data_IF_712730906169
#
_entry.id   IF_712730906169
#
_cell.length_a   1.000
_cell.length_b   1.000
_cell.length_c   1.000
_cell.angle_alpha   90.00
_cell.angle_beta   90.00
_cell.angle_gamma   90.00
#
_symmetry.space_group_name_H-M   'P 1'
#
loop_
_entity.id
_entity.type
_entity.pdbx_description
1 polymer ?
#
# COMPACT_ATOMS: atom_id res chain seq x y z
N UNK A 1 -20.39 -9.33 33.58
CA UNK A 1 -20.02 -10.25 31.81
C UNK A 1 -21.06 -11.68 31.85
N UNK A 2 -21.36 -11.70 30.47
CA UNK A 2 -21.89 -13.49 30.12
C UNK A 2 -20.62 -14.29 30.66
N UNK A 3 -21.26 -15.24 31.43
CA UNK A 3 -20.94 -16.33 31.80
C UNK A 3 -19.83 -17.27 30.29
N UNK A 4 -18.77 -17.28 30.22
CA UNK A 4 -17.76 -18.03 29.00
C UNK A 4 -17.04 -18.88 29.65
N UNK A 5 -17.35 -20.12 29.12
CA UNK A 5 -17.44 -21.82 29.55
C UNK A 5 -16.05 -21.99 28.93
N UNK A 6 -15.00 -21.37 29.23
CA UNK A 6 -13.84 -21.93 28.56
C UNK A 6 -13.43 -23.39 28.42
N UNK A 7 -14.26 -24.35 28.73
CA UNK A 7 -14.27 -25.63 28.58
C UNK A 7 -15.18 -26.50 27.44
N UNK A 8 -16.18 -25.27 27.05
CA UNK A 8 -17.40 -25.81 25.97
C UNK A 8 -16.58 -25.62 24.27
N UNK A 9 -17.02 -26.02 23.57
CA UNK A 9 -16.39 -26.06 22.17
C UNK A 9 -17.50 -24.93 21.65
N UNK A 10 -16.74 -23.53 21.39
CA UNK A 10 -18.00 -22.49 20.65
C UNK A 10 -18.30 -23.02 19.59
N UNK A 11 -19.55 -23.64 20.01
CA UNK A 11 -20.95 -24.23 19.06
C UNK A 11 -21.39 -23.29 17.62
N UNK A 12 -21.47 -22.16 18.00
CA UNK A 12 -21.95 -20.89 16.75
C UNK A 12 -20.88 -20.86 16.23
N UNK A 13 -19.39 -21.20 16.20
CA UNK A 13 -18.20 -20.70 15.34
C UNK A 13 -18.35 -21.67 14.65
N UNK A 14 -18.51 -22.62 15.16
CA UNK A 14 -18.39 -24.03 14.49
C UNK A 14 -19.67 -24.47 13.28
N UNK A 15 -20.72 -24.18 13.91
CA UNK A 15 -22.28 -23.98 13.10
C UNK A 15 -22.47 -22.86 11.85
N UNK A 16 -21.41 -21.74 12.24
CA UNK A 16 -20.96 -20.60 11.11
C UNK A 16 -20.11 -20.99 10.05
N UNK A 17 -19.06 -21.73 9.87
CA UNK A 17 -17.89 -22.07 9.56
C UNK A 17 -18.57 -23.18 8.64
N UNK A 18 -19.17 -24.62 9.38
CA UNK A 18 -20.03 -25.53 8.49
C UNK A 18 -21.24 -24.96 7.59
N UNK A 19 -21.74 -24.29 8.13
CA UNK A 19 -22.86 -23.08 7.16
C UNK A 19 -22.37 -23.11 6.08
N UNK A 20 -21.45 -22.70 5.58
CA UNK A 20 -20.64 -22.12 4.31
C UNK A 20 -20.81 -23.41 3.05
N UNK A 21 -20.49 -23.18 2.01
CA UNK A 21 -20.66 -23.82 0.98
C UNK A 21 -19.18 -23.77 0.46
N UNK A 22 -18.72 -25.21 0.35
CA UNK A 22 -17.24 -25.36 -0.23
C UNK A 22 -17.54 -24.98 -2.04
N UNK A 23 -17.31 -23.88 -2.48
CA UNK A 23 -16.82 -23.01 -3.58
C UNK A 23 -15.79 -22.92 -4.67
N UNK A 24 -15.53 -23.43 -5.68
CA UNK A 24 -13.98 -22.71 -6.33
C UNK A 24 -14.75 -21.40 -7.02
N UNK A 25 -14.00 -20.31 -6.90
CA UNK A 25 -14.09 -18.97 -7.49
C UNK A 25 -13.21 -18.89 -8.28
N UNK A 26 -13.53 -18.18 -9.63
CA UNK A 26 -12.30 -17.67 -10.83
C UNK A 26 -12.13 -16.78 -10.64
N UNK A 27 -12.78 -15.38 -10.31
CA UNK A 27 -12.41 -14.51 -9.51
C UNK A 27 -13.00 -14.10 -8.23
N UNK A 28 -11.99 -13.98 -7.44
CA UNK A 28 -11.91 -12.88 -5.80
C UNK A 28 -12.20 -11.42 -5.80
N UNK A 29 -12.02 -10.64 -6.76
CA UNK A 29 -11.73 -9.65 -6.95
C UNK A 29 -13.38 -9.13 -7.42
N UNK A 30 -13.78 -9.89 -7.45
CA UNK A 30 -15.81 -9.04 -7.83
C UNK A 30 -16.80 -9.61 -6.56
N UNK A 31 -16.38 -10.25 -5.72
CA UNK A 31 -17.08 -11.02 -5.02
C UNK A 31 -17.14 -9.53 -4.22
N UNK A 32 -18.88 -9.64 -3.56
CA UNK A 32 -19.39 -8.59 -2.43
C UNK A 32 -19.49 -9.50 -1.26
N UNK A 33 -19.46 -8.76 -0.21
CA UNK A 33 -18.65 -8.79 0.71
C UNK A 33 -20.29 -10.36 1.91
N UNK A 34 -21.67 -10.06 0.89
CA UNK A 34 -22.03 -10.92 0.98
C UNK A 34 -21.79 -12.60 1.02
N UNK A 35 -21.39 -12.83 0.02
CA UNK A 35 -21.06 -13.92 -0.62
C UNK A 35 -20.03 -14.49 0.08
N UNK A 36 -18.71 -14.19 0.91
CA UNK A 36 -17.69 -14.32 2.11
C UNK A 36 -18.54 -15.09 3.09
N UNK A 37 -19.65 -15.10 3.66
CA UNK A 37 -20.52 -15.34 4.77
C UNK A 37 -21.41 -16.73 4.38
N UNK A 38 -21.38 -16.77 2.98
CA UNK A 38 -21.75 -17.87 2.09
C UNK A 38 -21.56 -19.12 2.20
N UNK A 39 -20.12 -18.86 0.99
CA UNK A 39 -19.10 -19.83 0.68
C UNK A 39 -17.98 -19.40 1.28
N UNK A 40 -17.40 -21.13 1.13
CA UNK A 40 -15.93 -21.36 1.96
C UNK A 40 -15.03 -21.50 0.62
N UNK A 41 -14.23 -20.59 0.44
CA UNK A 41 -13.62 -20.79 -0.57
C UNK A 41 -11.46 -20.46 -0.11
N UNK A 42 -11.21 -20.83 -1.11
CA UNK A 42 -9.66 -20.68 -0.64
C UNK A 42 -8.89 -20.18 -2.04
N UNK A 43 -8.71 -18.98 -2.42
CA UNK A 43 -8.04 -18.32 -3.69
C UNK A 43 -6.93 -19.47 -4.10
N UNK A 44 -6.60 -19.95 -5.42
CA UNK A 44 -5.54 -20.93 -5.83
C UNK A 44 -6.04 -22.67 -5.75
N UNK A 45 -6.75 -22.28 -4.56
CA UNK A 45 -7.39 -24.07 -4.77
C UNK A 45 -8.50 -24.22 -5.81
N UNK A 46 -8.33 -25.01 -6.98
CA UNK A 46 -9.43 -24.92 -7.77
C UNK A 46 -10.54 -26.44 -8.02
N UNK A 47 -10.23 -27.32 -6.72
CA UNK A 47 -10.71 -28.06 -6.13
C UNK A 47 -11.40 -28.42 -4.94
N UNK A 48 -13.16 -28.84 -5.21
CA UNK A 48 -13.94 -28.39 -4.29
C UNK A 48 -14.19 -29.59 -3.33
N UNK A 49 -13.32 -30.60 -3.05
CA UNK A 49 -13.25 -31.59 -2.43
C UNK A 49 -11.94 -31.48 -1.27
N UNK A 50 -11.13 -30.40 -1.93
CA UNK A 50 -10.04 -29.71 -1.14
C UNK A 50 -10.70 -28.66 -0.87
N UNK A 51 -11.13 -27.91 -0.70
CA UNK A 51 -11.74 -27.12 -0.42
C UNK A 51 -12.72 -27.54 1.08
N UNK A 52 -13.53 -28.37 1.09
CA UNK A 52 -14.45 -28.94 2.50
C UNK A 52 -13.53 -30.06 3.08
N UNK A 53 -12.23 -30.53 2.72
CA UNK A 53 -11.69 -31.50 3.58
C UNK A 53 -10.71 -29.70 4.38
N UNK A 54 -10.68 -29.06 3.52
CA UNK A 54 -9.53 -27.92 4.30
C UNK A 54 -10.71 -26.90 5.63
N UNK A 55 -12.07 -26.65 5.23
CA UNK A 55 -13.15 -26.27 6.12
C UNK A 55 -13.26 -27.57 7.28
N UNK A 56 -13.09 -28.78 6.41
CA UNK A 56 -13.54 -30.10 8.40
C UNK A 56 -12.39 -29.62 8.97
N UNK A 57 -11.26 -29.71 8.29
CA UNK A 57 -9.76 -29.44 9.23
C UNK A 57 -10.05 -28.29 10.00
N UNK A 58 -10.54 -26.55 9.61
CA UNK A 58 -10.52 -25.92 10.64
C UNK A 58 -11.97 -25.79 11.31
N UNK A 59 -12.98 -26.55 11.37
CA UNK A 59 -13.99 -26.67 12.14
C UNK A 59 -13.32 -28.05 13.45
N UNK A 60 -12.66 -28.80 13.18
CA UNK A 60 -11.85 -29.45 13.92
C UNK A 60 -11.05 -28.96 15.10
N UNK A 61 -10.23 -28.01 14.29
CA UNK A 61 -9.45 -27.21 15.00
C UNK A 61 -10.32 -26.24 15.84
N UNK A 62 -11.63 -25.60 15.59
CA UNK A 62 -12.34 -24.91 16.63
C UNK A 62 -12.70 -25.81 17.54
N UNK A 63 -12.85 -27.05 17.42
CA UNK A 63 -14.00 -28.24 18.28
C UNK A 63 -12.72 -28.58 19.27
N UNK A 64 -11.54 -28.77 18.57
CA UNK A 64 -10.30 -29.26 19.80
C UNK A 64 -9.84 -28.09 20.27
N UNK A 65 -9.89 -26.91 20.10
CA UNK A 65 -8.87 -25.88 20.95
C UNK A 65 -7.57 -25.80 20.23
N UNK A 66 -7.33 -26.76 18.64
CA UNK A 66 -5.96 -26.86 18.25
C UNK A 66 -5.10 -25.53 17.82
N UNK A 67 -4.03 -25.29 18.12
CA UNK A 67 -3.21 -24.54 17.47
C UNK A 67 -2.75 -24.23 16.37
N UNK A 68 -2.20 -23.02 15.23
CA UNK A 68 -1.90 -23.03 14.11
C UNK A 68 -0.97 -24.20 13.81
N UNK A 69 -0.01 -24.45 14.99
CA UNK A 69 1.13 -25.34 14.62
C UNK A 69 0.64 -26.55 14.21
N UNK A 70 0.14 -27.27 15.41
CA UNK A 70 -0.52 -28.35 15.34
C UNK A 70 -1.60 -28.67 13.69
N UNK A 71 -2.60 -27.47 13.87
CA UNK A 71 -3.44 -27.75 12.27
C UNK A 71 -2.18 -27.57 10.77
N UNK A 72 -1.53 -27.07 11.16
CA UNK A 72 -0.63 -27.12 10.09
C UNK A 72 -0.09 -28.31 9.35
N UNK A 73 0.54 -29.09 11.25
CA UNK A 73 1.19 -30.47 10.50
C UNK A 73 0.16 -31.69 9.83
N UNK A 74 -1.24 -31.26 10.86
CA UNK A 74 -2.47 -31.91 10.30
C UNK A 74 -3.27 -31.83 8.74
N UNK A 75 -2.83 -30.79 8.31
CA UNK A 75 -3.41 -29.95 6.63
C UNK A 75 -2.20 -30.71 6.05
N UNK A 76 -0.67 -30.66 6.09
CA UNK A 76 0.35 -31.15 5.44
C UNK A 76 -0.05 -32.11 4.31
N UNK A 77 -0.20 -33.33 4.99
CA UNK A 77 -0.47 -34.42 4.07
C UNK A 77 -1.33 -34.50 3.38
N UNK A 78 -2.59 -33.75 3.48
CA UNK A 78 -3.95 -33.24 2.75
C UNK A 78 -3.37 -32.74 1.36
N UNK A 79 -2.55 -31.56 1.70
CA UNK A 79 -2.04 -30.61 0.85
C UNK A 79 -1.16 -30.96 0.03
N UNK A 80 -0.58 -32.05 0.09
CA UNK A 80 0.62 -32.90 -0.60
C UNK A 80 -0.01 -33.92 -1.58
N UNK A 81 -1.32 -34.77 -1.19
CA UNK A 81 -2.05 -35.96 -2.08
C UNK A 81 -2.46 -34.94 -2.78
N UNK A 82 -3.06 -34.04 -2.63
CA UNK A 82 -3.75 -33.63 -3.63
C UNK A 82 -2.97 -32.43 -4.47
N UNK A 83 -1.27 -32.59 -4.35
CA UNK A 83 -0.72 -31.54 -5.47
C UNK A 83 -1.01 -30.29 -5.40
N UNK A 84 -1.18 -29.41 -4.23
CA UNK A 84 -1.52 -28.28 -3.77
C UNK A 84 -1.05 -27.42 -2.79
N UNK A 85 0.51 -27.49 -2.85
CA UNK A 85 1.04 -26.71 -1.59
C UNK A 85 1.24 -25.69 -1.62
N UNK A 86 0.98 -25.08 -0.41
CA UNK A 86 0.74 -24.05 0.39
C UNK A 86 1.62 -23.36 1.23
N UNK A 87 2.38 -23.03 1.28
CA UNK A 87 3.48 -22.10 1.78
C UNK A 87 2.71 -21.79 3.12
N UNK A 88 3.80 -21.72 4.69
CA UNK A 88 3.62 -21.74 5.86
C UNK A 88 2.81 -20.17 6.15
N UNK A 89 3.47 -19.25 5.89
CA UNK A 89 2.74 -17.85 6.15
C UNK A 89 1.40 -17.82 5.36
N UNK A 90 0.74 -18.09 4.10
CA UNK A 90 -0.50 -18.77 3.56
C UNK A 90 -1.29 -19.57 4.61
N UNK A 91 -0.74 -20.84 4.77
CA UNK A 91 -1.32 -21.41 5.98
C UNK A 91 -2.06 -20.61 6.93
N UNK A 92 -0.98 -20.06 7.60
CA UNK A 92 -1.01 -18.78 8.87
C UNK A 92 -2.13 -18.06 8.46
N UNK A 93 -2.08 -17.75 7.45
CA UNK A 93 -3.31 -16.33 7.42
C UNK A 93 -4.68 -17.13 7.08
N UNK A 94 -4.97 -18.34 6.45
CA UNK A 94 -5.58 -19.48 5.80
C UNK A 94 -6.59 -19.59 7.82
N UNK A 95 -5.43 -19.92 8.12
CA UNK A 95 -6.43 -20.52 9.92
C UNK A 95 -6.76 -19.40 10.37
N UNK A 96 -5.62 -18.37 10.49
CA UNK A 96 -6.45 -17.22 11.48
C UNK A 96 -7.39 -16.65 10.74
N UNK A 97 -7.20 -16.14 9.67
CA UNK A 97 -8.63 -15.16 9.18
C UNK A 97 -10.22 -16.33 9.60
N UNK A 98 -10.02 -17.52 8.87
CA UNK A 98 -11.01 -18.46 9.40
C UNK A 98 -11.73 -18.47 10.70
N UNK A 99 -10.50 -18.28 11.85
CA UNK A 99 -10.86 -18.62 12.92
C UNK A 99 -11.00 -17.78 13.61
N UNK A 100 -10.86 -16.66 13.68
CA UNK A 100 -11.33 -15.02 13.81
C UNK A 100 -12.84 -14.70 13.57
N UNK A 101 -13.01 -15.07 12.16
CA UNK A 101 -14.26 -14.71 11.74
C UNK A 101 -15.38 -15.66 12.02
N UNK A 102 -14.78 -17.13 12.37
CA UNK A 102 -16.13 -18.00 13.05
C UNK A 102 -15.80 -17.49 14.17
N UNK A 103 -15.61 -17.56 15.18
CA UNK A 103 -15.64 -16.49 16.18
C UNK A 103 -16.69 -15.38 16.60
N UNK A 104 -15.91 -14.20 15.66
CA UNK A 104 -16.65 -13.08 15.55
C UNK A 104 -18.29 -13.40 15.22
N UNK A 105 -18.17 -14.68 14.41
CA UNK A 105 -19.67 -14.50 13.82
C UNK A 105 -20.71 -15.26 14.86
N UNK A 106 -20.02 -16.48 15.66
CA UNK A 106 -20.57 -16.99 16.66
C UNK A 106 -20.85 -16.16 17.99
N UNK A 107 -19.62 -15.00 17.98
CA UNK A 107 -20.14 -14.25 18.99
C UNK A 107 -21.65 -13.37 18.94
N UNK A 108 -21.58 -12.57 17.37
CA UNK A 108 -22.63 -12.35 16.83
C UNK A 108 -24.04 -12.92 16.72
N UNK A 109 -24.03 -14.04 16.62
CA UNK A 109 -25.16 -15.00 16.65
C UNK A 109 -25.88 -15.13 18.62
N UNK A 110 -24.57 -15.35 19.56
CA UNK A 110 -25.47 -15.39 20.64
C UNK A 110 -25.22 -13.67 21.51
N UNK A 111 -25.03 -13.19 20.75
CA UNK A 111 -25.42 -11.92 21.07
C UNK A 111 -26.82 -11.28 20.90
N UNK A 112 -27.13 -11.62 19.37
CA UNK A 112 -28.35 -11.27 18.95
C UNK A 112 -29.82 -11.91 19.47
N UNK A 113 -29.07 -13.14 20.15
CA UNK A 113 -29.93 -13.72 20.96
C UNK A 113 -30.04 -13.39 22.53
N UNK A 114 -29.58 -12.24 22.81
CA UNK A 114 -29.86 -11.85 24.18
C UNK A 114 -30.99 -10.81 24.09
N UNK A 115 -31.52 -10.90 25.42
CA UNK A 115 -33.20 -10.39 25.65
C UNK A 115 -33.02 -8.85 26.64
N UNK A 116 -33.83 -7.70 26.13
CA UNK A 116 -34.03 -6.88 26.42
C UNK A 116 -33.07 -5.79 26.01
N UNK A 117 -32.88 -4.20 26.07
CA UNK A 117 -32.28 -3.39 25.55
C UNK A 117 -30.75 -3.32 25.91
N UNK A 118 -30.14 -3.96 24.37
CA UNK A 118 -28.73 -4.22 24.51
C UNK A 118 -27.97 -3.21 23.27
N UNK A 119 -27.06 -2.76 23.48
CA UNK A 119 -26.21 -1.74 23.40
C UNK A 119 -24.85 -2.68 22.44
N UNK A 120 -24.28 -2.17 21.69
CA UNK A 120 -23.17 -2.89 21.47
C UNK A 120 -22.04 -1.66 21.07
N UNK A 121 -20.66 -2.38 21.72
CA UNK A 121 -19.71 -1.42 21.76
C UNK A 121 -18.68 -2.14 20.71
N UNK A 122 -18.03 -1.06 19.37
CA UNK A 122 -17.01 -1.72 19.03
C UNK A 122 -16.04 -1.51 19.94
N UNK A 123 -14.89 -2.57 19.34
CA UNK A 123 -13.62 -2.67 20.34
C UNK A 123 -12.46 -2.97 19.45
N UNK A 124 -11.58 -2.57 19.10
CA UNK A 124 -10.39 -1.99 18.08
C UNK A 124 -9.15 -2.54 18.87
N UNK A 125 -8.41 -3.43 18.89
CA UNK A 125 -7.37 -3.64 19.33
C UNK A 125 -6.46 -2.56 19.52
N UNK A 126 -6.47 -1.61 18.76
CA UNK A 126 -5.77 -0.02 18.71
C UNK A 126 -3.94 -0.75 18.72
N UNK A 127 -3.32 -1.09 17.97
CA UNK A 127 -2.04 -1.85 18.06
C UNK A 127 -1.46 -0.85 16.35
N UNK A 128 -0.30 -1.63 16.30
CA UNK A 128 0.07 -0.67 14.84
C UNK A 128 -0.21 -1.23 14.10
N UNK A 129 -1.02 -2.54 13.78
CA UNK A 129 -1.67 -3.48 12.55
C UNK A 129 -3.16 -3.25 12.61
N UNK A 130 -3.54 -2.55 13.52
CA UNK A 130 -5.16 -1.78 13.39
C UNK A 130 -5.40 -1.16 12.24
N UNK A 131 -5.97 -1.01 11.28
CA UNK A 131 -6.50 -0.08 10.44
C UNK A 131 -7.10 1.19 10.96
N UNK A 132 -6.87 2.14 10.80
CA UNK A 132 -7.05 3.64 10.86
C UNK A 132 -8.63 3.99 11.01
N UNK A 133 -9.57 3.13 10.06
CA UNK A 133 -10.95 3.25 10.09
C UNK A 133 -11.16 2.56 10.75
N UNK A 134 -10.71 1.45 11.32
CA UNK A 134 -11.24 0.84 12.75
C UNK A 134 -10.95 1.11 13.80
N UNK A 135 -9.84 1.68 13.82
CA UNK A 135 -9.54 2.79 15.18
C UNK A 135 -10.32 3.99 15.52
N UNK A 136 -10.47 4.50 14.20
CA UNK A 136 -11.73 5.40 14.75
C UNK A 136 -13.28 5.23 15.22
N UNK A 137 -13.56 3.60 14.64
CA UNK A 137 -14.53 3.30 14.89
C UNK A 137 -14.30 2.79 16.71
N UNK A 138 -13.67 2.90 17.53
CA UNK A 138 -13.01 2.13 18.66
C UNK A 138 -14.02 3.00 19.81
N UNK A 139 -14.94 2.07 20.54
CA UNK A 139 -15.39 2.67 21.61
C UNK A 139 -16.75 3.66 21.25
N UNK A 140 -17.13 3.31 19.86
CA UNK A 140 -18.54 3.67 19.17
C UNK A 140 -19.51 2.90 20.01
N UNK A 141 -20.46 2.91 20.70
CA UNK A 141 -21.73 2.76 21.38
C UNK A 141 -22.99 2.58 20.60
N UNK A 142 -23.55 1.63 20.67
CA UNK A 142 -25.20 1.77 19.43
C UNK A 142 -26.14 1.19 20.19
N UNK A 143 -27.15 1.25 19.70
CA UNK A 143 -28.29 0.12 20.11
C UNK A 143 -27.98 -1.01 19.28
N UNK A 144 -28.38 -2.35 19.72
CA UNK A 144 -27.95 -3.22 18.99
C UNK A 144 -28.78 -3.40 17.57
N UNK A 145 -30.17 -2.85 17.45
CA UNK A 145 -30.78 -2.41 16.33
C UNK A 145 -30.31 -1.28 15.11
N UNK A 146 -29.16 -1.12 15.85
CA UNK A 146 -28.59 0.23 14.35
C UNK A 146 -28.32 -0.61 13.23
N UNK A 147 -28.72 -0.10 12.30
CA UNK A 147 -28.35 -0.31 10.53
C UNK A 147 -26.88 0.10 10.40
N UNK A 148 -26.06 0.44 11.46
CA UNK A 148 -24.42 0.67 11.14
C UNK A 148 -24.02 -0.53 11.65
N UNK A 149 -24.38 -1.50 12.79
CA UNK A 149 -23.98 -2.50 12.24
C UNK A 149 -23.85 -3.62 11.33
N UNK A 150 -24.61 -3.45 10.55
CA UNK A 150 -24.86 -4.29 8.98
C UNK A 150 -23.89 -4.01 8.35
N UNK A 151 -22.71 -2.44 8.47
CA UNK A 151 -22.03 -2.55 7.77
C UNK A 151 -20.67 -3.01 8.89
N UNK A 152 -20.40 -2.35 9.29
CA UNK A 152 -19.33 -2.09 10.65
C UNK A 152 -19.30 -3.23 11.35
N UNK A 153 -19.67 -4.62 11.49
CA UNK A 153 -19.70 -5.50 12.77
C UNK A 153 -18.41 -6.54 12.35
N UNK A 154 -17.36 -6.30 13.06
CA UNK A 154 -16.01 -7.06 12.67
C UNK A 154 -16.12 -8.71 12.53
N UNK A 155 -15.24 -8.68 11.61
CA UNK A 155 -15.16 -10.08 10.89
C UNK A 155 -15.11 -9.84 9.20
N UNK A 156 -15.91 -8.35 8.56
CA UNK A 156 -16.06 -8.57 7.81
C UNK A 156 -14.32 -8.38 6.66
N UNK A 157 -13.03 -7.78 7.05
CA UNK A 157 -12.20 -7.52 6.15
C UNK A 157 -11.02 -8.90 6.62
N UNK A 158 -10.16 -8.56 5.56
CA UNK A 158 -9.23 -9.72 6.21
C UNK A 158 -8.15 -8.98 7.00
N UNK A 159 -7.63 -10.23 8.17
CA UNK A 159 -6.81 -9.81 9.06
C UNK A 159 -7.39 -9.13 10.01
N UNK A 160 -8.64 -8.71 10.20
CA UNK A 160 -9.33 -7.72 11.26
C UNK A 160 -9.43 -9.04 12.85
N UNK A 161 -9.12 -7.93 13.72
CA UNK A 161 -9.02 -8.94 15.06
C UNK A 161 -9.95 -7.90 16.18
N UNK A 162 -10.62 -7.02 15.09
CA UNK A 162 -11.67 -6.03 15.88
C UNK A 162 -12.66 -7.23 16.39
N UNK A 163 -13.42 -6.55 17.79
CA UNK A 163 -14.98 -7.71 18.31
C UNK A 163 -15.98 -6.43 18.85
N UNK A 164 -16.97 -6.68 19.09
CA UNK A 164 -18.26 -6.35 19.78
C UNK A 164 -18.05 -6.88 20.71
N UNK A 165 -18.21 -5.91 21.80
CA UNK A 165 -19.48 -6.38 23.66
C UNK A 165 -20.33 -5.72 23.11
N UNK A 166 -21.02 -6.78 24.27
CA UNK A 166 -22.39 -6.39 24.61
C UNK A 166 -23.02 -6.03 25.87
N UNK A 167 -23.75 -5.01 25.78
CA UNK A 167 -24.08 -4.21 27.21
C UNK A 167 -25.34 -4.11 27.73
N UNK A 168 -25.77 -4.32 28.50
CA UNK A 168 -27.23 -3.65 29.31
C UNK A 168 -26.95 -2.16 29.34
N UNK A 169 -28.39 -1.48 29.20
CA UNK A 169 -28.11 -0.20 30.12
C UNK A 169 -27.95 -0.08 31.36
N UNK A 170 -27.73 -0.78 32.47
CA UNK A 170 -27.46 -0.84 33.82
C UNK A 170 -25.57 -0.97 33.66
N UNK A 171 -25.71 -1.72 32.70
CA UNK A 171 -23.76 -1.95 32.62
C UNK A 171 -23.06 -0.44 32.10
N UNK A 172 -23.52 0.28 30.71
CA UNK A 172 -23.59 0.86 30.65
C UNK A 172 -23.01 2.45 31.48
N UNK A 173 -24.40 2.64 32.17
CA UNK A 173 -24.30 3.18 33.68
C UNK A 173 -23.15 3.23 34.44
N UNK A 174 -23.10 1.73 34.81
CA UNK A 174 -21.86 1.21 35.69
C UNK A 174 -21.03 1.19 35.30
N UNK A 175 -20.56 1.29 33.81
CA UNK A 175 -18.75 1.53 33.77
C UNK A 175 -18.77 3.05 33.10
N UNK A 176 -19.64 3.91 33.25
CA UNK A 176 -19.21 5.34 32.88
C UNK A 176 -19.66 5.33 31.34
N UNK A 177 -20.13 4.16 30.28
CA UNK A 177 -19.81 4.60 28.98
C UNK A 177 -21.48 5.11 28.43
N UNK A 178 -20.85 5.94 27.31
CA UNK A 178 -22.23 6.68 27.02
C UNK A 178 -22.48 5.93 25.39
N UNK A 179 -24.06 5.97 24.78
CA UNK A 179 -24.20 5.81 23.92
C UNK A 179 -23.65 7.26 22.95
N UNK A 180 -22.91 6.29 21.44
CA UNK A 180 -22.38 7.60 20.67
C UNK A 180 -23.53 8.18 20.07
N UNK A 181 -23.28 9.22 19.29
CA UNK A 181 -24.11 10.18 18.42
C UNK A 181 -23.43 9.95 16.85
N UNK A 182 -23.81 9.39 16.06
CA UNK A 182 -23.41 8.73 14.48
C UNK A 182 -22.96 10.12 13.93
N UNK A 183 -23.49 11.27 14.08
CA UNK A 183 -23.10 12.57 13.49
C UNK A 183 -21.43 12.80 13.82
N UNK A 184 -21.50 12.48 14.92
CA UNK A 184 -20.27 12.54 15.67
C UNK A 184 -18.99 11.53 15.28
N UNK A 185 -19.54 10.69 13.85
CA UNK A 185 -18.43 9.84 13.40
C UNK A 185 -17.49 10.21 12.36
N UNK A 186 -16.17 10.09 12.62
CA UNK A 186 -15.75 10.85 11.29
C UNK A 186 -16.31 9.57 9.78
N UNK A 187 -16.65 10.10 9.16
CA UNK A 187 -17.15 9.21 7.84
C UNK A 187 -15.93 7.87 7.32
N UNK A 188 -15.99 6.84 7.92
CA UNK A 188 -15.23 5.73 7.31
C UNK A 188 -15.23 5.22 5.71
N UNK A 189 -16.32 5.21 5.42
CA UNK A 189 -16.40 4.98 3.96
C UNK A 189 -15.56 5.71 3.08
N UNK A 190 -14.83 6.85 3.48
CA UNK A 190 -13.77 7.68 2.80
C UNK A 190 -12.27 6.93 3.58
N UNK A 191 -12.54 5.84 4.03
CA UNK A 191 -11.04 5.30 4.87
C UNK A 191 -10.92 4.09 3.81
N UNK A 192 -11.82 3.21 3.40
CA UNK A 192 -11.62 2.77 2.35
C UNK A 192 -11.13 3.36 1.21
N UNK A 193 -10.01 3.23 0.85
CA UNK A 193 -9.54 3.88 -0.41
C UNK A 193 -9.86 3.54 -1.79
N UNK A 194 -10.78 4.73 -2.21
CA UNK A 194 -10.98 4.95 -3.32
C UNK A 194 -9.38 5.29 -4.09
N UNK A 195 -8.54 4.78 -4.39
CA UNK A 195 -7.24 4.23 -5.27
C UNK A 195 -7.84 5.39 -6.49
N UNK A 196 -9.28 6.01 -6.71
CA UNK A 196 -9.08 6.84 -7.75
C UNK A 196 -8.64 8.41 -7.95
N UNK A 197 -8.15 8.49 -6.73
CA UNK A 197 -7.28 9.89 -6.30
C UNK A 197 -6.04 9.63 -5.51
N UNK A 198 -4.75 8.85 -5.73
CA UNK A 198 -3.79 8.20 -4.43
C UNK A 198 -3.37 9.70 -3.78
N UNK A 199 -3.71 10.71 -4.37
CA UNK A 199 -2.98 12.42 -3.78
C UNK A 199 -3.85 12.29 -2.78
N UNK A 200 -5.40 12.67 -3.27
CA UNK A 200 -6.08 12.86 -1.27
C UNK A 200 -5.69 11.91 -0.72
N UNK A 201 -5.89 10.23 -1.09
CA UNK A 201 -5.94 9.29 0.23
C UNK A 201 -4.33 9.87 0.83
N UNK A 202 -3.04 10.03 -0.13
CA UNK A 202 -2.01 10.23 0.81
C UNK A 202 -1.88 11.01 1.57
N UNK A 203 -2.60 12.63 0.98
CA UNK A 203 -2.77 13.81 1.97
C UNK A 203 -3.42 14.04 3.65
N UNK A 204 -4.56 12.95 3.28
CA UNK A 204 -5.24 12.57 4.23
C UNK A 204 -4.54 11.46 5.80
N UNK A 205 -3.94 10.64 4.67
CA UNK A 205 -3.41 9.91 5.90
C UNK A 205 -1.81 10.64 6.75
N UNK A 206 -1.37 11.62 5.61
CA UNK A 206 0.06 12.55 6.31
C UNK A 206 -1.13 13.48 7.65
N UNK A 207 -2.47 14.57 7.25
CA UNK A 207 -2.50 15.13 8.41
C UNK A 207 -3.19 14.28 9.44
N UNK A 208 -3.90 12.93 9.22
CA UNK A 208 -4.04 12.43 10.20
C UNK A 208 -2.66 11.89 11.27
N UNK A 209 -1.38 11.53 10.41
CA UNK A 209 -0.53 11.00 11.29
C UNK A 209 0.23 12.14 12.16
N UNK A 210 -0.13 13.62 11.37
CA UNK A 210 0.26 15.32 12.07
C UNK A 210 -0.50 15.05 13.20
N UNK A 211 -2.00 14.83 13.65
CA UNK A 211 -3.00 14.95 14.76
C UNK A 211 -2.20 13.96 15.30
N UNK A 212 -2.02 12.56 15.34
CA UNK A 212 -1.80 11.44 16.08
C UNK A 212 -0.42 11.78 16.89
N UNK A 213 0.71 12.97 16.06
CA UNK A 213 2.15 12.68 16.37
C UNK A 213 2.60 14.24 16.67
N UNK A 214 1.62 14.82 17.40
CA UNK A 214 1.16 16.46 17.81
C UNK A 214 2.38 16.88 18.55
N UNK A 215 2.28 15.62 19.41
CA UNK A 215 3.74 16.14 20.59
C UNK A 215 4.62 15.94 20.56
N UNK A 216 5.04 15.38 19.20
CA UNK A 216 6.28 14.59 18.84
C UNK A 216 6.95 15.55 17.49
N UNK A 217 8.10 16.55 17.56
CA UNK A 217 8.75 17.60 16.97
C UNK A 217 9.15 16.88 16.00
N UNK A 218 9.41 15.59 16.27
CA UNK A 218 10.83 15.25 15.16
C UNK A 218 10.35 14.55 14.29
N UNK A 219 8.94 14.13 14.46
CA UNK A 219 7.86 13.58 13.55
C UNK A 219 7.13 14.44 12.79
N UNK A 220 6.35 15.60 13.43
CA UNK A 220 6.43 16.70 12.76
C UNK A 220 6.88 17.26 11.52
N UNK A 221 8.16 17.43 11.61
CA UNK A 221 9.14 18.05 10.46
C UNK A 221 9.22 17.00 9.98
N UNK A 222 9.63 15.51 10.17
CA UNK A 222 9.97 14.30 8.95
C UNK A 222 8.37 14.51 8.26
N UNK A 223 7.11 14.44 8.86
CA UNK A 223 5.94 14.35 8.13
C UNK A 223 5.63 15.80 7.16
N UNK A 224 6.15 16.74 7.59
CA UNK A 224 6.24 18.08 6.90
C UNK A 224 6.80 17.88 5.31
N UNK A 225 8.10 17.55 5.77
CA UNK A 225 9.27 17.50 5.02
C UNK A 225 8.41 16.00 3.45
N UNK A 226 7.93 14.97 4.10
CA UNK A 226 7.61 14.05 3.15
C UNK A 226 6.19 14.69 2.51
N UNK A 227 5.26 15.46 2.91
CA UNK A 227 4.14 16.11 2.50
C UNK A 227 5.05 16.86 1.15
N UNK A 228 5.69 18.07 2.04
CA UNK A 228 6.11 19.06 0.48
C UNK A 228 7.11 18.05 -0.62
N UNK A 229 7.79 17.07 -0.22
CA UNK A 229 8.11 16.54 -1.34
C UNK A 229 7.31 15.57 -2.17
N UNK A 230 5.91 14.81 -1.95
CA UNK A 230 5.17 14.03 -2.62
C UNK A 230 4.42 15.56 -3.59
N UNK A 231 4.32 16.45 -2.86
CA UNK A 231 3.31 17.86 -3.73
C UNK A 231 4.78 18.20 -4.79
N UNK A 232 5.80 18.49 -4.19
CA UNK A 232 6.66 18.99 -5.65
C UNK A 232 6.84 17.38 -6.97
N UNK A 233 6.92 16.77 -6.17
CA UNK A 233 6.85 15.53 -7.10
C UNK A 233 5.54 15.46 -8.08
N UNK A 234 4.32 16.15 -7.65
CA UNK A 234 3.26 15.63 -7.99
C UNK A 234 3.05 16.81 -8.87
N UNK A 235 3.95 18.28 -8.93
CA UNK A 235 3.54 19.22 -9.91
C UNK A 235 4.58 18.99 -10.71
N UNK A 236 5.70 18.56 -10.60
CA UNK A 236 6.73 18.22 -11.64
C UNK A 236 5.69 16.91 -12.34
N UNK A 237 5.62 15.72 -12.33
CA UNK A 237 4.87 14.90 -12.71
C UNK A 237 3.31 15.43 -13.75
N UNK A 238 3.00 16.90 -13.19
CA UNK A 238 1.80 17.40 -13.93
C UNK A 238 2.35 17.80 -15.11
N UNK A 239 3.47 18.83 -14.66
CA UNK A 239 4.19 20.02 -15.69
C UNK A 239 4.83 19.32 -17.06
N UNK A 240 5.53 17.92 -16.74
CA UNK A 240 6.08 17.28 -17.40
C UNK A 240 4.92 16.37 -18.03
N UNK A 241 3.72 15.65 -18.31
CA UNK A 241 2.84 15.03 -18.41
C UNK A 241 2.02 16.37 -19.47
N UNK A 242 1.80 17.64 -19.27
CA UNK A 242 1.46 18.54 -20.06
C UNK A 242 2.54 18.52 -21.47
N UNK A 243 4.07 18.71 -21.12
CA UNK A 243 4.72 18.96 -22.04
C UNK A 243 4.77 17.58 -22.97
N UNK A 244 4.31 16.45 -22.16
CA UNK A 244 4.30 15.19 -23.06
C UNK A 244 2.87 15.37 -24.05
N UNK A 245 2.28 16.20 -23.74
CA UNK A 245 0.83 16.30 -24.28
C UNK A 245 0.69 17.46 -25.46
N UNK A 246 0.70 18.35 -24.83
CA UNK A 246 1.23 19.53 -26.02
C UNK A 246 1.42 19.48 -27.08
N UNK A 247 1.15 20.44 -28.02
CA UNK A 247 1.64 20.09 -29.34
C UNK A 247 2.63 22.23 -29.73
N UNK A 248 2.38 23.01 -28.35
CA UNK A 248 3.12 24.17 -28.26
C UNK A 248 4.59 23.59 -27.97
N UNK A 249 5.36 23.45 -29.07
CA UNK A 249 7.04 23.14 -28.70
C UNK A 249 8.28 23.96 -28.04
N UNK A 250 7.62 25.25 -27.80
CA UNK A 250 8.11 26.03 -26.69
C UNK A 250 7.92 26.41 -25.64
N UNK A 251 6.95 25.31 -24.76
CA UNK A 251 6.53 25.10 -23.63
C UNK A 251 8.24 24.70 -23.11
N UNK A 252 8.18 24.99 -21.87
CA UNK A 252 9.36 25.12 -20.97
C UNK A 252 9.04 24.26 -19.77
N UNK A 253 9.39 23.22 -18.93
CA UNK A 253 8.95 22.89 -17.59
C UNK A 253 10.59 23.05 -16.94
N UNK A 254 10.50 23.22 -15.57
CA UNK A 254 11.91 23.22 -14.70
C UNK A 254 11.44 21.35 -14.09
N UNK A 255 12.48 20.63 -13.96
CA UNK A 255 12.33 19.29 -13.47
C UNK A 255 12.89 18.99 -12.48
N UNK A 256 13.89 19.81 -11.92
CA UNK A 256 14.52 20.21 -10.66
C UNK A 256 15.69 21.00 -10.58
N UNK A 257 15.71 21.67 -9.14
CA UNK A 257 17.26 22.31 -8.82
C UNK A 257 18.37 20.94 -9.06
N UNK A 258 19.35 21.82 -9.77
CA UNK A 258 20.43 21.31 -10.35
C UNK A 258 21.34 21.04 -8.17
N UNK A 259 21.96 20.03 -8.61
CA UNK A 259 23.24 19.62 -7.49
C UNK A 259 24.10 20.31 -7.24
N UNK A 260 24.54 21.03 -6.14
CA UNK A 260 26.00 21.20 -6.40
C UNK A 260 27.06 20.64 -6.61
N UNK A 261 26.79 19.42 -6.70
CA UNK A 261 27.97 18.90 -7.48
C UNK A 261 28.27 18.25 -8.58
N UNK A 262 26.97 19.42 -9.73
CA UNK A 262 26.52 19.35 -11.24
C UNK A 262 27.09 20.58 -11.51
N UNK A 263 26.65 21.50 -10.50
CA UNK A 263 26.93 23.46 -11.23
C UNK A 263 28.71 22.93 -10.93
N UNK A 264 28.95 22.66 -10.16
CA UNK A 264 30.57 22.65 -9.86
C UNK A 264 31.09 22.06 -11.25
N UNK A 265 30.77 20.93 -11.40
CA UNK A 265 30.96 19.90 -12.80
C UNK A 265 30.91 20.92 -14.21
N UNK A 266 29.95 21.33 -14.32
CA UNK A 266 29.47 22.60 -15.31
C UNK A 266 29.98 23.52 -15.05
N UNK A 267 30.86 24.56 -14.26
CA UNK A 267 30.92 25.46 -13.63
C UNK A 267 30.17 26.35 -14.16
N UNK A 268 29.15 26.34 -13.69
CA UNK A 268 27.87 27.19 -14.17
C UNK A 268 26.71 27.64 -12.80
N UNK A 269 26.11 28.42 -12.90
CA UNK A 269 25.66 29.42 -12.07
C UNK A 269 23.66 28.70 -12.02
N UNK A 270 23.39 28.06 -12.90
CA UNK A 270 21.95 27.55 -13.33
C UNK A 270 21.68 27.19 -12.14
N UNK A 271 20.53 27.36 -11.47
CA UNK A 271 19.26 26.69 -10.50
C UNK A 271 18.96 25.76 -10.89
N UNK A 272 18.34 25.58 -12.30
CA UNK A 272 17.34 24.61 -12.52
C UNK A 272 17.94 23.25 -14.01
N UNK A 273 17.51 22.43 -13.73
CA UNK A 273 17.71 21.80 -14.68
C UNK A 273 16.21 21.82 -15.48
N UNK A 274 16.14 22.41 -17.09
CA UNK A 274 15.30 22.67 -17.84
C UNK A 274 14.69 21.51 -19.37
N UNK A 275 13.24 21.58 -19.85
CA UNK A 275 13.40 20.71 -20.65
C UNK A 275 12.32 21.15 -21.42
N UNK A 276 12.26 21.39 -22.94
CA UNK A 276 11.40 21.90 -23.74
C UNK A 276 10.47 20.77 -24.12
N UNK A 277 9.22 21.02 -24.39
CA UNK A 277 8.06 20.20 -25.45
C UNK A 277 8.81 19.87 -26.88
N UNK A 278 9.43 20.53 -27.33
CA UNK A 278 10.21 20.57 -28.87
C UNK A 278 11.56 19.13 -28.53
N UNK A 279 12.13 18.75 -27.60
CA UNK A 279 13.06 18.03 -27.08
C UNK A 279 12.26 16.75 -26.68
N UNK A 280 11.35 16.82 -25.96
CA UNK A 280 10.64 15.43 -25.59
C UNK A 280 9.51 15.27 -26.98
N UNK A 281 9.25 15.56 -28.26
CA UNK A 281 8.82 15.75 -29.45
C UNK A 281 10.26 15.17 -30.11
N UNK A 282 11.13 15.72 -30.68
CA UNK A 282 11.86 14.93 -30.88
C UNK A 282 12.01 13.79 -30.45
N UNK A 283 12.12 13.28 -29.49
CA UNK A 283 12.52 11.65 -28.55
C UNK A 283 11.63 10.68 -28.89
N UNK A 284 10.29 11.11 -28.82
CA UNK A 284 9.08 10.32 -28.70
C UNK A 284 9.08 9.04 -29.74
N UNK A 285 9.34 9.31 -30.40
CA UNK A 285 10.03 8.58 -32.26
C UNK A 285 11.11 7.67 -32.05
N UNK A 286 12.19 8.67 -31.37
CA UNK A 286 13.37 7.73 -31.59
C UNK A 286 13.72 7.23 -30.05
N UNK A 287 12.94 6.85 -29.04
CA UNK A 287 13.16 6.32 -27.65
C UNK A 287 11.66 5.70 -27.36
N UNK A 288 11.03 5.03 -28.12
CA UNK A 288 9.76 4.26 -27.33
C UNK A 288 9.48 3.72 -26.21
N UNK A 289 10.73 3.44 -25.71
CA UNK A 289 11.26 3.05 -24.95
C UNK A 289 11.27 3.94 -23.21
N UNK A 290 10.89 5.40 -23.67
CA UNK A 290 10.74 6.41 -22.66
C UNK A 290 9.57 7.15 -23.16
N UNK A 291 8.88 7.46 -21.36
CA UNK A 291 7.33 7.87 -21.21
C UNK A 291 7.63 9.28 -20.81
N UNK A 292 6.64 9.93 -20.05
CA UNK A 292 6.45 11.06 -19.52
C UNK A 292 7.08 10.50 -18.12
N UNK A 293 6.96 9.64 -17.68
CA UNK A 293 7.08 9.28 -16.12
C UNK A 293 8.55 9.47 -15.85
N UNK A 294 9.40 8.47 -16.76
CA UNK A 294 10.76 8.53 -17.23
C UNK A 294 11.49 9.90 -17.05
N UNK A 295 10.79 10.89 -17.95
CA UNK A 295 11.32 12.59 -17.33
C UNK A 295 11.36 12.86 -16.05
N UNK A 296 9.96 12.27 -15.24
CA UNK A 296 9.78 12.73 -14.08
C UNK A 296 10.95 12.15 -13.08
N UNK A 297 11.36 10.84 -13.30
CA UNK A 297 12.29 10.29 -12.84
C UNK A 297 13.87 10.85 -12.17
N UNK A 298 13.93 12.05 -13.41
CA UNK A 298 15.76 12.26 -13.31
C UNK A 298 15.64 13.14 -12.31
N UNK A 299 14.72 14.08 -11.57
CA UNK A 299 15.42 14.81 -10.73
C UNK A 299 15.38 13.98 -9.20
N UNK A 300 15.06 12.41 -9.38
CA UNK A 300 15.36 11.39 -7.67
C UNK A 300 16.79 11.04 -8.69
N UNK A 301 16.53 10.43 -9.82
CA UNK A 301 18.15 9.80 -10.10
C UNK A 301 19.50 10.83 -9.90
N UNK A 302 19.33 11.93 -10.40
CA UNK A 302 20.33 12.75 -10.38
C UNK A 302 21.20 12.90 -9.31
N UNK A 303 20.08 13.23 -8.05
CA UNK A 303 21.18 12.65 -6.70
C UNK A 303 22.10 11.68 -6.28
N UNK A 304 21.79 10.60 -7.45
CA UNK A 304 22.78 9.50 -7.11
C UNK A 304 23.49 9.20 -8.55
N UNK A 305 24.48 10.05 -8.79
CA UNK A 305 24.68 9.40 -9.93
C UNK A 305 26.08 8.71 -10.24
N UNK A 306 25.86 7.55 -11.06
CA UNK A 306 26.88 6.64 -11.56
C UNK A 306 28.09 7.03 -11.79
N UNK A 307 27.71 7.98 -13.03
CA UNK A 307 29.23 8.32 -14.32
C UNK A 307 28.79 9.49 -14.66
N UNK A 308 29.79 10.53 -15.35
CA UNK A 308 29.77 11.34 -16.26
C UNK A 308 30.75 11.55 -17.15
N UNK A 309 30.03 11.51 -18.41
CA UNK A 309 30.87 11.53 -19.77
C UNK A 309 31.10 12.97 -20.30
N UNK A 310 31.78 13.33 -20.94
CA UNK A 310 31.84 14.40 -22.14
C UNK A 310 32.65 14.34 -23.14
N UNK A 311 32.24 14.88 -24.50
CA UNK A 311 33.15 15.45 -25.60
C UNK A 311 33.85 15.92 -25.06
N UNK A 312 35.11 16.19 -25.97
CA UNK A 312 36.22 16.79 -25.94
C UNK A 312 35.69 18.32 -26.69
N UNK A 313 35.01 18.15 -27.60
CA UNK A 313 34.25 19.35 -28.54
C UNK A 313 33.07 19.67 -28.22
N UNK A 314 32.27 18.87 -27.00
CA UNK A 314 31.03 19.48 -27.13
C UNK A 314 31.06 19.59 -25.32
N UNK A 315 29.69 20.93 -25.55
CA UNK A 315 28.88 21.15 -23.97
C UNK A 315 28.44 20.66 -23.41
N UNK A 316 27.84 19.23 -24.29
CA UNK A 316 26.85 18.21 -23.61
C UNK A 316 28.11 16.96 -22.80
N UNK A 317 27.12 16.84 -21.37
CA UNK A 317 27.71 16.05 -20.23
C UNK A 317 26.78 14.60 -20.76
N UNK A 318 27.34 13.47 -20.77
CA UNK A 318 26.51 12.48 -20.73
C UNK A 318 26.33 11.60 -19.38
N UNK A 319 25.28 11.43 -18.64
CA UNK A 319 25.58 11.34 -16.75
C UNK A 319 24.37 9.77 -17.04
N UNK A 320 25.14 8.94 -16.28
CA UNK A 320 24.41 7.47 -16.49
C UNK A 320 24.18 7.69 -15.20
N UNK A 321 22.77 6.81 -14.89
CA UNK A 321 21.95 6.74 -13.59
C UNK A 321 21.03 5.58 -13.63
N UNK A 322 20.69 4.93 -12.45
CA UNK A 322 19.74 4.21 -12.30
C UNK A 322 18.96 4.48 -11.51
N UNK A 323 17.70 3.52 -11.69
CA UNK A 323 16.34 3.82 -10.90
C UNK A 323 15.56 2.55 -11.26
N UNK A 324 14.65 2.10 -10.60
CA UNK A 324 13.68 1.05 -10.68
C UNK A 324 14.09 -0.16 -11.64
N UNK A 325 15.43 -0.93 -10.86
CA UNK A 325 16.57 -1.54 -12.14
C UNK A 325 16.47 -1.04 -13.39
N UNK A 326 16.24 -0.21 -14.17
CA UNK A 326 16.83 0.38 -15.20
C UNK A 326 17.99 1.43 -15.48
N UNK A 327 18.56 1.42 -16.15
CA UNK A 327 20.15 2.56 -16.31
C UNK A 327 19.79 3.03 -17.45
N UNK A 328 19.77 4.69 -16.73
CA UNK A 328 19.54 6.06 -17.87
C UNK A 328 20.65 6.42 -18.18
N UNK A 329 20.68 6.90 -19.65
CA UNK A 329 21.74 8.23 -20.39
C UNK A 329 20.88 9.10 -20.03
N UNK A 330 21.31 10.39 -19.10
CA UNK A 330 20.79 11.71 -19.25
C UNK A 330 21.92 12.80 -19.84
N UNK A 331 21.81 12.92 -21.23
CA UNK A 331 22.33 14.54 -21.40
C UNK A 331 22.18 15.86 -21.39
N UNK A 332 22.98 16.45 -20.65
CA UNK A 332 22.98 17.60 -20.28
C UNK A 332 23.79 18.58 -21.14
N UNK A 333 23.31 19.89 -21.46
CA UNK A 333 23.89 21.06 -22.05
C UNK A 333 23.88 22.24 -21.27
N UNK A 334 24.80 22.61 -20.60
CA UNK A 334 25.12 24.08 -20.61
C UNK A 334 25.06 25.23 -21.41
N UNK A 335 24.03 26.27 -21.67
CA UNK A 335 24.10 27.25 -22.45
C UNK A 335 25.57 28.28 -22.00
N UNK A 336 25.83 28.97 -23.38
CA UNK A 336 27.32 29.79 -23.39
C UNK A 336 27.21 30.27 -21.93
N UNK A 337 25.97 31.43 -21.90
CA UNK A 337 25.79 31.99 -20.46
C UNK A 337 25.85 31.70 -19.03
N UNK A 338 26.00 30.30 -19.44
CA UNK A 338 26.38 29.39 -18.19
C UNK A 338 25.15 29.50 -17.05
N UNK A 339 24.08 30.26 -17.27
CA UNK A 339 22.63 30.51 -16.36
C UNK A 339 21.50 29.15 -16.48
N UNK A 340 21.96 28.50 -17.74
CA UNK A 340 20.93 27.56 -17.88
C UNK A 340 21.53 26.40 -18.05
N UNK A 341 20.48 24.89 -18.19
CA UNK A 341 21.03 23.89 -17.71
C UNK A 341 19.90 23.16 -18.74
N UNK A 342 20.18 22.80 -19.46
CA UNK A 342 18.61 22.01 -20.30
C UNK A 342 19.06 20.28 -20.66
N UNK A 343 18.05 19.48 -20.61
CA UNK A 343 17.94 18.24 -21.11
C UNK A 343 18.02 18.26 -22.54
N UNK A 344 19.07 17.44 -23.32
CA UNK A 344 18.88 16.99 -24.79
C UNK A 344 18.70 15.50 -25.10
N UNK A 345 18.31 14.64 -24.22
CA UNK A 345 17.91 13.18 -24.30
C UNK A 345 17.78 12.61 -23.16
N UNK A 346 17.16 12.04 -22.94
CA UNK A 346 16.78 10.56 -22.11
C UNK A 346 16.66 9.25 -23.07
N UNK A 347 17.96 8.44 -22.19
CA UNK A 347 17.73 6.96 -23.26
C UNK A 347 17.42 6.16 -22.10
N UNK A 348 17.22 4.53 -21.72
CA UNK A 348 16.93 3.91 -21.20
C UNK A 348 16.97 2.54 -21.71
N UNK A 349 17.94 1.86 -20.73
CA UNK A 349 18.08 0.20 -20.49
C UNK A 349 18.13 -0.18 -19.72
N UNK A 350 17.85 -2.06 -19.85
CA UNK A 350 18.40 -3.06 -19.38
C UNK A 350 19.44 -2.89 -18.52
N UNK A 351 20.43 -2.68 -19.39
CA UNK A 351 21.81 -3.09 -18.97
C UNK A 351 22.62 -2.29 -19.28
N UNK A 352 23.87 -1.98 -18.48
CA UNK A 352 24.41 -0.65 -18.32
C UNK A 352 25.80 -0.58 -18.93
N UNK A 353 25.82 -1.74 -19.46
CA UNK A 353 27.10 -2.04 -20.67
C UNK A 353 26.54 -1.56 -22.20
N UNK A 354 25.54 -1.50 -22.30
CA UNK A 354 25.36 -0.98 -23.80
C UNK A 354 25.08 0.26 -23.47
N UNK A 355 25.04 1.14 -22.74
CA UNK A 355 25.18 2.71 -22.43
C UNK A 355 26.79 3.03 -22.41
N UNK A 356 27.84 2.25 -22.04
CA UNK A 356 28.92 2.36 -21.70
C UNK A 356 29.80 1.86 -23.14
N UNK A 357 28.72 1.10 -23.99
CA UNK A 357 30.03 0.79 -25.31
C UNK A 357 29.11 2.19 -25.97
N UNK A 358 27.99 2.70 -25.97
CA UNK A 358 27.98 4.31 -26.61
C UNK A 358 28.94 5.53 -25.88
N UNK A 359 29.77 4.69 -24.81
CA UNK A 359 30.33 6.29 -24.23
C UNK A 359 31.84 5.78 -23.95
N UNK A 360 32.54 4.57 -24.89
CA UNK A 360 34.11 4.20 -24.78
C UNK A 360 34.44 5.46 -24.90
N UNK A 361 34.46 6.22 -25.85
CA UNK A 361 35.52 7.08 -26.21
C UNK A 361 35.06 8.24 -26.20
N UNK A 362 34.50 8.37 -25.65
CA UNK A 362 34.39 10.18 -24.25
C UNK A 362 35.15 10.03 -23.09
N UNK A 363 35.59 11.15 -22.54
CA UNK A 363 36.14 11.80 -21.57
C UNK A 363 35.21 11.44 -20.15
N UNK A 364 35.64 10.45 -18.73
CA UNK A 364 35.43 10.62 -17.73
C UNK A 364 35.68 11.61 -17.06
N UNK A 365 34.81 12.46 -16.45
CA UNK A 365 34.87 13.39 -15.64
C UNK A 365 34.24 13.07 -14.00
N UNK A 366 33.45 12.31 -13.94
CA UNK A 366 33.20 11.61 -12.72
C UNK A 366 32.74 10.33 -12.97
N UNK A 367 32.71 9.52 -11.65
CA UNK A 367 32.78 8.33 -11.90
C UNK A 367 32.90 7.91 -10.08
N UNK A 368 31.83 7.69 -9.71
CA UNK A 368 31.35 6.84 -8.23
C UNK A 368 32.57 5.77 -7.67
N UNK A 369 33.30 5.94 -6.76
CA UNK A 369 34.17 5.20 -6.25
C UNK A 369 33.45 3.85 -5.82
N UNK A 370 34.01 2.81 -6.39
CA UNK A 370 33.74 1.07 -6.15
C UNK A 370 32.58 0.84 -4.75
N UNK A 371 33.16 1.61 -3.88
CA UNK A 371 33.26 1.44 -2.34
C UNK A 371 31.98 1.68 -1.99
N UNK A 372 30.93 2.50 -2.91
CA UNK A 372 29.21 3.16 -2.21
C UNK A 372 28.63 1.99 -2.48
N UNK A 373 28.58 1.40 -3.07
CA UNK A 373 27.19 0.27 -3.64
C UNK A 373 26.59 -0.56 -2.77
N UNK A 374 27.31 -0.37 -1.44
CA UNK A 374 26.76 -1.12 -0.40
C UNK A 374 26.07 -0.29 0.58
N UNK A 375 25.10 0.68 0.27
CA UNK A 375 23.89 1.00 1.63
C UNK A 375 22.73 0.55 0.75
#
# INVERSE_FOLDING_TARGET
>A
MLHFDFNLPPSEAIAYLQSKKPEVLNELSTLKHNIYNRVFTIKGIANVDLLSDMQKSLSLALLQGQEFKEWKQNVQSLLTQSNTPLNPKRLKQIYHQNILNSYNQGRKMTQDNLKGEIYYRYVAINDSRTRLSHKLLHNTILPREHSFWEKHYPGADFGCRCRVEAYTKRQLDRFGLKVSNISDMPNVQEATFDISDNNAALAHILNQKLKIHANNPNAITRLKAIAAFIQQRNVRFKEINELWRTSDLQKTASICKIPKQLQKIFANEAEHIRISASVINDHKSRHPEIDAFDYTLIADMIEHIDSIYQDEKSSVKYILLNKLDRWYRLSLKSLSDKKEVWVESLLAVDNKEVLLKNLKNKKVIYSQPQNARKL
#
